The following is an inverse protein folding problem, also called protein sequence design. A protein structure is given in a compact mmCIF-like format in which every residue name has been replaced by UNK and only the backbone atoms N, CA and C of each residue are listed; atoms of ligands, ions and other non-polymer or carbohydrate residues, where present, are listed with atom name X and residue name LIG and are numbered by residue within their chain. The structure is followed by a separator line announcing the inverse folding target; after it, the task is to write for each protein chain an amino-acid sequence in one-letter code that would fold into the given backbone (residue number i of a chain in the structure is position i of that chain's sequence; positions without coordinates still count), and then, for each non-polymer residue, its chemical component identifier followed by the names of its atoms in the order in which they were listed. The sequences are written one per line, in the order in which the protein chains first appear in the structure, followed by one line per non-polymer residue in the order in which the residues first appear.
data_IF_127195255038
#
_entry.id   IF_127195255038
#
_cell.length_a   1.000
_cell.length_b   1.000
_cell.length_c   1.000
_cell.angle_alpha   90.00
_cell.angle_beta   90.00
_cell.angle_gamma   90.00
#
_symmetry.space_group_name_H-M   'P 1'
#
loop_
_entity.id
_entity.type
_entity.pdbx_description
1 polymer ?
#
# COMPACT_ATOMS: atom_id res chain seq x y z
N UNK A 1 -11.79 14.70 25.02
CA UNK A 1 -10.40 14.41 24.98
C UNK A 1 -9.70 14.87 24.37
N UNK A 2 -8.98 16.36 24.74
CA UNK A 2 -8.02 17.28 23.82
C UNK A 2 -6.77 16.20 23.74
N UNK A 3 -6.70 16.78 22.07
CA UNK A 3 -5.77 16.56 21.14
C UNK A 3 -4.34 16.93 21.38
N UNK A 4 -2.96 16.42 21.79
CA UNK A 4 -2.15 17.25 21.72
C UNK A 4 -2.06 18.01 20.58
N UNK A 5 -1.71 19.13 20.12
CA UNK A 5 -1.48 20.08 19.29
C UNK A 5 -0.03 19.31 18.38
N UNK A 6 0.60 20.07 17.12
CA UNK A 6 1.74 19.36 16.48
C UNK A 6 2.94 20.22 17.39
N UNK A 7 2.54 21.65 17.85
CA UNK A 7 3.37 22.64 18.87
C UNK A 7 3.98 21.58 19.95
N UNK A 8 2.74 21.44 20.97
CA UNK A 8 2.60 20.25 21.88
C UNK A 8 3.30 19.25 22.07
N UNK A 9 3.45 18.19 20.54
CA UNK A 9 4.45 17.01 20.17
C UNK A 9 6.19 17.45 19.67
N UNK A 10 6.45 18.41 19.19
CA UNK A 10 7.49 19.22 19.02
C UNK A 10 8.13 19.76 20.78
N UNK A 11 7.27 20.38 21.78
CA UNK A 11 7.99 20.95 22.61
C UNK A 11 8.00 19.00 23.57
N UNK A 12 7.23 18.57 23.73
CA UNK A 12 7.85 17.12 24.36
C UNK A 12 8.71 16.34 24.10
N UNK A 13 8.75 16.19 22.31
CA UNK A 13 10.35 15.86 21.86
C UNK A 13 11.74 16.36 22.03
N UNK A 14 11.39 18.25 22.26
CA UNK A 14 12.54 18.89 22.82
C UNK A 14 12.58 18.27 24.19
N UNK A 15 12.12 18.53 25.35
CA UNK A 15 12.27 18.17 26.64
C UNK A 15 12.82 16.54 26.81
N UNK A 16 12.67 15.72 25.62
CA UNK A 16 12.97 14.01 25.65
C UNK A 16 14.02 14.30 25.43
N UNK A 17 14.65 14.91 23.89
CA UNK A 17 16.09 15.10 23.64
C UNK A 17 17.03 15.86 24.59
N UNK A 18 16.16 16.63 25.71
CA UNK A 18 17.27 17.19 27.08
C UNK A 18 17.09 15.84 28.14
N UNK A 19 16.26 15.12 27.77
CA UNK A 19 16.57 14.16 28.90
C UNK A 19 15.99 13.87 30.07
N UNK A 20 14.18 15.05 29.90
CA UNK A 20 13.58 15.51 30.61
C UNK A 20 12.92 13.99 31.05
N UNK A 21 12.41 13.70 31.99
CA UNK A 21 11.42 12.40 32.57
C UNK A 21 10.55 12.68 32.57
N UNK A 22 9.29 11.64 32.07
CA UNK A 22 7.67 11.87 31.34
C UNK A 22 7.02 12.09 32.14
N UNK A 23 7.37 12.41 34.05
CA UNK A 23 6.45 12.75 34.37
C UNK A 23 6.65 14.19 34.54
N UNK A 24 7.93 14.75 34.71
CA UNK A 24 8.26 16.39 34.96
C UNK A 24 7.41 16.81 33.23
N UNK A 25 7.52 16.27 32.17
CA UNK A 25 6.69 16.43 30.83
C UNK A 25 5.23 16.69 30.82
N UNK A 26 4.58 15.82 31.29
CA UNK A 26 3.27 15.62 31.83
C UNK A 26 2.96 16.47 32.50
N UNK A 27 3.46 16.78 33.69
CA UNK A 27 3.11 18.06 34.58
C UNK A 27 2.99 18.90 33.84
N UNK A 28 4.29 19.39 33.15
CA UNK A 28 4.05 21.01 32.37
C UNK A 28 3.05 21.32 31.65
N UNK A 29 2.72 20.22 30.46
CA UNK A 29 1.67 20.11 29.64
C UNK A 29 0.52 20.26 29.94
N UNK A 30 -0.01 19.51 31.11
CA UNK A 30 -1.32 19.18 32.41
C UNK A 30 -1.76 20.66 32.82
N UNK A 31 -0.42 21.51 33.79
CA UNK A 31 -0.82 22.22 34.11
C UNK A 31 -1.32 23.64 33.51
N UNK A 32 -0.59 23.52 31.99
CA UNK A 32 -1.26 24.64 30.96
C UNK A 32 -2.58 23.93 29.89
N UNK A 33 -3.20 23.16 30.72
CA UNK A 33 -4.24 22.68 30.31
C UNK A 33 -3.89 22.06 28.53
N UNK A 34 -2.93 21.03 28.60
CA UNK A 34 -2.66 20.83 26.96
C UNK A 34 -2.60 19.22 27.55
N UNK A 35 -3.10 18.65 26.21
CA UNK A 35 -3.67 17.54 26.02
C UNK A 35 -4.40 16.48 27.24
N UNK A 36 -3.89 15.03 27.57
CA UNK A 36 -4.26 14.36 28.39
C UNK A 36 -3.31 13.44 28.84
N UNK A 37 -2.90 13.07 30.13
CA UNK A 37 -2.04 11.89 31.00
C UNK A 37 -1.71 11.06 29.46
N UNK A 38 -2.64 10.22 29.23
CA UNK A 38 -2.98 9.01 28.40
C UNK A 38 -2.67 9.87 26.82
N UNK A 39 -2.62 10.78 26.31
CA UNK A 39 -2.20 11.00 25.04
C UNK A 39 -0.83 11.32 25.09
N UNK A 40 0.00 12.10 26.48
CA UNK A 40 1.32 12.01 26.56
C UNK A 40 1.95 11.32 26.80
N UNK A 41 1.58 10.18 27.41
CA UNK A 41 1.98 8.60 28.28
C UNK A 41 2.19 7.99 26.51
N UNK A 42 1.24 8.07 25.80
CA UNK A 42 1.48 7.64 24.45
C UNK A 42 2.72 7.85 23.45
N UNK A 43 2.90 9.36 23.55
CA UNK A 43 4.19 10.18 22.69
C UNK A 43 5.31 9.46 23.32
N UNK A 44 5.47 10.08 24.89
CA UNK A 44 7.07 9.42 25.97
C UNK A 44 6.96 8.33 25.16
N UNK A 45 6.15 7.31 25.37
CA UNK A 45 6.71 5.26 25.03
C UNK A 45 6.50 5.30 23.87
N UNK A 46 6.37 6.54 22.69
CA UNK A 46 6.90 6.30 21.77
C UNK A 46 8.05 6.72 21.28
N UNK A 47 8.65 7.60 21.83
CA UNK A 47 10.17 8.20 21.73
C UNK A 47 10.83 7.15 22.58
N UNK A 48 11.08 6.22 23.34
CA UNK A 48 11.48 5.35 23.81
C UNK A 48 11.36 4.12 22.78
N UNK A 49 10.80 4.13 21.87
CA UNK A 49 10.77 2.90 21.12
C UNK A 49 11.24 3.04 19.51
N UNK A 50 11.17 4.47 19.26
CA UNK A 50 11.47 4.86 17.81
C UNK A 50 12.13 6.30 17.77
N UNK A 51 12.43 6.65 18.56
CA UNK A 51 12.97 7.98 18.55
C UNK A 51 12.19 9.04 18.06
N UNK A 52 11.21 9.13 17.86
CA UNK A 52 9.94 9.98 17.50
C UNK A 52 8.86 9.84 18.30
N UNK A 53 8.59 11.35 18.68
CA UNK A 53 7.08 11.14 19.16
C UNK A 53 5.45 11.51 18.19
N UNK A 54 5.56 11.62 17.13
CA UNK A 54 4.75 11.92 16.06
C UNK A 54 4.18 11.01 15.70
N UNK A 55 2.65 10.79 15.82
CA UNK A 55 1.74 10.04 14.94
C UNK A 55 2.50 9.24 13.48
N UNK A 56 2.53 7.77 13.28
CA UNK A 56 2.57 7.50 11.97
C UNK A 56 1.57 8.28 10.78
N UNK A 57 1.80 8.51 10.21
CA UNK A 57 0.83 9.18 9.00
C UNK A 57 -0.02 7.66 8.88
N UNK A 58 -1.12 8.24 8.78
CA UNK A 58 -1.97 6.87 8.20
C UNK A 58 -2.38 6.72 6.25
N UNK A 59 -0.89 6.40 6.13
CA UNK A 59 -0.85 5.81 4.45
C UNK A 59 -1.95 5.08 4.09
N UNK A 60 -2.92 4.80 3.04
CA UNK A 60 -3.34 3.68 2.29
C UNK A 60 -1.68 3.24 2.51
N UNK A 61 -2.35 1.71 2.49
CA UNK A 61 -1.09 0.29 2.32
C UNK A 61 -1.20 0.35 0.71
N UNK A 62 0.11 0.40 0.25
CA UNK A 62 0.46 0.13 -1.25
C UNK A 62 -0.45 -0.57 -1.95
N UNK A 63 -1.32 -0.85 -3.04
CA UNK A 63 -1.86 -2.22 -3.49
C UNK A 63 -0.61 -2.79 -4.06
N UNK A 64 -0.47 -3.62 -3.63
CA UNK A 64 0.45 -4.85 -4.05
C UNK A 64 -0.30 -5.22 -5.35
N UNK A 65 0.95 -5.04 -6.71
CA UNK A 65 0.52 -5.46 -7.96
C UNK A 65 1.43 -6.89 -8.10
N UNK A 66 0.32 -8.17 -8.21
CA UNK A 66 1.14 -9.67 -8.07
C UNK A 66 2.55 -9.41 -9.21
N UNK A 67 3.17 -9.84 -8.63
CA UNK A 67 4.74 -10.56 -9.52
C UNK A 67 4.24 -10.79 -11.03
N UNK A 68 3.73 -12.06 -11.29
CA UNK A 68 3.09 -11.94 -12.60
C UNK A 68 2.94 -10.76 -13.22
N UNK A 69 1.97 -9.52 -12.97
CA UNK A 69 1.79 -8.70 -13.51
C UNK A 69 2.75 -7.47 -13.63
N UNK A 70 3.94 -7.60 -12.97
CA UNK A 70 5.10 -6.95 -13.04
C UNK A 70 5.52 -7.57 -14.15
N UNK A 71 5.52 -9.01 -14.11
CA UNK A 71 6.89 -9.63 -15.26
C UNK A 71 6.28 -9.47 -16.59
N UNK A 72 4.64 -9.23 -16.68
CA UNK A 72 4.26 -9.09 -17.95
C UNK A 72 4.38 -7.90 -18.50
N UNK A 73 4.70 -6.69 -17.87
CA UNK A 73 4.53 -5.17 -18.03
C UNK A 73 6.22 -5.54 -18.24
N UNK A 74 7.13 -5.52 -17.54
CA UNK A 74 8.57 -6.01 -18.23
C UNK A 74 8.21 -6.76 -19.73
N UNK A 75 8.28 -7.63 -20.09
CA UNK A 75 7.98 -8.40 -20.88
C UNK A 75 7.45 -7.66 -22.24
N UNK A 76 6.32 -7.04 -22.11
CA UNK A 76 6.11 -5.47 -23.22
C UNK A 76 6.86 -4.89 -22.98
N UNK A 77 7.25 -4.02 -22.17
CA UNK A 77 8.44 -2.65 -22.21
C UNK A 77 9.52 -3.17 -22.99
N UNK A 78 10.02 -4.56 -22.66
CA UNK A 78 11.28 -5.38 -23.39
C UNK A 78 10.74 -5.68 -24.47
N UNK A 79 9.87 -5.39 -25.42
CA UNK A 79 9.67 -5.75 -26.53
C UNK A 79 9.99 -4.59 -27.31
N UNK A 80 9.55 -3.04 -26.83
CA UNK A 80 9.47 -1.78 -27.54
C UNK A 80 9.33 -1.12 -26.70
N UNK A 81 11.20 -0.22 -25.91
CA UNK A 81 11.59 0.56 -25.40
C UNK A 81 10.43 2.35 -25.61
N UNK A 82 9.96 2.06 -26.74
CA UNK A 82 9.34 3.62 -26.89
C UNK A 82 7.46 3.25 -26.90
N UNK A 83 7.09 2.34 -26.06
CA UNK A 83 5.77 2.68 -25.72
C UNK A 83 5.57 3.81 -25.28
N UNK A 84 4.06 4.90 -25.72
CA UNK A 84 3.31 5.63 -25.21
C UNK A 84 2.60 5.44 -23.86
N UNK A 85 2.58 6.15 -22.51
CA UNK A 85 1.97 5.33 -21.46
C UNK A 85 0.20 5.08 -21.74
N UNK A 86 -0.57 5.56 -22.47
CA UNK A 86 -1.58 5.52 -22.46
C UNK A 86 -1.48 3.91 -23.54
N UNK A 87 -0.94 3.63 -24.53
CA UNK A 87 -0.49 2.83 -25.44
C UNK A 87 -0.38 1.19 -24.64
N UNK A 88 0.85 1.46 -23.64
CA UNK A 88 1.05 0.71 -22.78
C UNK A 88 -0.21 0.21 -21.53
N UNK A 89 -0.89 1.14 -21.54
CA UNK A 89 -1.84 1.06 -20.56
C UNK A 89 -3.25 0.27 -20.93
N UNK A 90 -3.70 0.18 -22.43
CA UNK A 90 -4.20 -0.72 -23.62
C UNK A 90 -3.73 -1.96 -23.48
N UNK A 91 -2.17 -1.70 -23.38
CA UNK A 91 -1.95 -3.66 -23.99
C UNK A 91 -1.81 -4.15 -22.58
N UNK A 92 -1.48 -3.53 -21.32
CA UNK A 92 -1.62 -4.31 -20.08
C UNK A 92 -3.20 -4.41 -19.78
N UNK A 93 -4.08 -3.65 -20.07
CA UNK A 93 -5.54 -3.67 -19.80
C UNK A 93 -5.68 -5.14 -20.02
N UNK A 94 -5.66 -4.96 -21.84
CA UNK A 94 -6.91 -6.00 -22.70
C UNK A 94 -5.96 -7.47 -22.98
N UNK A 95 -4.52 -6.96 -22.94
CA UNK A 95 -3.84 -8.59 -23.16
C UNK A 95 -3.67 -9.11 -21.68
N UNK A 96 -3.69 -8.30 -20.35
CA UNK A 96 -3.43 -9.60 -19.54
C UNK A 96 -4.41 -10.00 -19.32
N UNK A 97 -5.45 -10.01 -19.39
CA UNK A 97 -7.07 -10.96 -19.74
C UNK A 97 -6.83 -11.70 -20.30
N UNK A 98 -6.45 -11.61 -21.76
CA UNK A 98 -6.21 -12.59 -22.09
C UNK A 98 -4.99 -13.81 -22.10
N UNK A 99 -3.84 -13.37 -21.89
CA UNK A 99 -2.74 -14.16 -21.29
C UNK A 99 -2.99 -14.88 -19.94
N UNK A 100 -3.64 -13.90 -18.51
CA UNK A 100 -4.22 -15.45 -17.91
C UNK A 100 -5.45 -16.16 -18.26
N UNK A 101 -6.37 -15.65 -19.09
CA UNK A 101 -7.02 -16.89 -19.50
C UNK A 101 -6.05 -18.45 -20.18
N UNK A 102 -5.49 -17.73 -21.16
CA UNK A 102 -4.42 -18.85 -21.56
C UNK A 102 -3.84 -19.57 -20.55
N UNK A 103 -2.74 -18.87 -19.60
CA UNK A 103 -2.60 -19.34 -18.62
C UNK A 103 -2.67 -20.46 -17.55
N UNK A 104 -4.50 -20.32 -17.45
CA UNK A 104 -5.31 -20.90 -16.65
C UNK A 104 -5.49 -22.29 -17.40
N UNK A 105 -5.54 -22.05 -18.93
CA UNK A 105 -6.25 -23.38 -19.70
C UNK A 105 -4.93 -24.33 -19.85
N UNK A 106 -4.06 -23.59 -19.86
CA UNK A 106 -2.55 -24.58 -20.02
C UNK A 106 -2.37 -25.78 -18.51
N UNK A 107 -2.94 -25.14 -17.27
CA UNK A 107 -2.69 -26.04 -16.11
C UNK A 107 -3.63 -26.98 -15.61
N UNK A 108 -5.07 -26.76 -16.32
CA UNK A 108 -6.08 -27.82 -15.59
C UNK A 108 -6.99 -28.50 -17.50
N UNK A 109 -6.80 -29.25 -17.58
CA UNK A 109 -7.28 -30.47 -18.75
C UNK A 109 -9.04 -30.26 -18.71
N UNK A 110 -9.72 -29.99 -17.64
CA UNK A 110 -11.11 -29.83 -17.45
C UNK A 110 -11.44 -28.06 -18.15
N UNK A 111 -11.05 -27.01 -17.88
CA UNK A 111 -10.85 -25.87 -18.49
C UNK A 111 -10.41 -26.13 -19.96
N UNK A 112 -9.41 -26.57 -20.47
CA UNK A 112 -9.22 -26.82 -21.99
C UNK A 112 -10.71 -27.79 -22.49
N UNK A 113 -11.13 -28.85 -22.17
CA UNK A 113 -12.26 -28.97 -22.99
C UNK A 113 -13.12 -27.92 -22.89
N UNK A 114 -13.89 -27.20 -21.86
CA UNK A 114 -14.91 -26.29 -21.99
C UNK A 114 -14.45 -25.48 -22.92
N UNK A 115 -13.07 -24.99 -23.19
CA UNK A 115 -12.99 -23.98 -24.08
C UNK A 115 -13.08 -24.36 -25.75
N UNK A 116 -12.72 -25.42 -25.27
CA UNK A 116 -13.06 -26.56 -27.28
C UNK A 116 -14.00 -26.37 -27.50
N UNK A 117 -15.26 -26.60 -26.59
CA UNK A 117 -16.41 -26.74 -26.59
C UNK A 117 -17.30 -25.34 -27.09
N UNK A 118 -16.64 -24.38 -26.40
CA UNK A 118 -17.22 -22.84 -26.70
C UNK A 118 -16.88 -22.54 -27.54
N UNK A 119 -15.68 -22.93 -28.23
CA UNK A 119 -15.25 -22.57 -29.54
C UNK A 119 -15.87 -23.26 -30.81
N UNK A 120 -16.38 -24.60 -30.47
CA UNK A 120 -17.11 -24.95 -31.49
C UNK A 120 -18.28 -24.05 -32.11
N UNK A 121 -18.83 -23.91 -30.70
CA UNK A 121 -20.29 -23.24 -30.69
C UNK A 121 -20.70 -21.66 -31.42
N UNK A 122 -19.01 -21.12 -31.48
CA UNK A 122 -18.45 -19.46 -31.69
C UNK A 122 -17.95 -19.86 -33.24
N UNK A 123 -17.70 -21.07 -33.79
CA UNK A 123 -17.58 -20.90 -34.86
C UNK A 123 -18.37 -21.45 -35.67
N UNK A 124 -18.78 -20.36 -37.03
CA UNK A 124 -20.19 -20.96 -37.89
C UNK A 124 -19.68 -21.95 -38.40
N UNK A 125 -20.25 -22.87 -39.04
CA UNK A 125 -19.55 -24.34 -39.67
C UNK A 125 -19.46 -23.81 -41.07
N UNK A 126 -18.09 -23.84 -41.05
CA UNK A 126 -17.49 -23.81 -42.71
C UNK A 126 -17.59 -24.71 -43.49
N UNK A 127 -18.52 -24.75 -44.29
CA UNK A 127 -18.63 -25.35 -45.51
C UNK A 127 -17.35 -26.34 -46.14
#
# INVERSE_FOLDING_TARGET
MLRLTKQDEAFIEHLLIDGYKPHKIAAALLRDGRGSHSSIYVRTKRWHRTSSVYPRSTGGRPRVVPIEVVAYIVDIIAQRSTYWVEELQWLICKQFVLHKKEFTTKRDPIARMAFEEELVTYLPAQL
#
